data_IF_052709206026
#
_entry.id   IF_052709206026
#
_cell.length_a   1.000
_cell.length_b   1.000
_cell.length_c   1.000
_cell.angle_alpha   90.00
_cell.angle_beta   90.00
_cell.angle_gamma   90.00
#
_symmetry.space_group_name_H-M   'P 1'
#
loop_
_entity.id
_entity.type
_entity.pdbx_description
1 polymer ?
#
# COMPACT_ATOMS: atom_id res chain seq x y z
N UNK A 1 -18.50 -14.74 -15.24
CA UNK A 1 -18.08 -12.98 -15.92
C UNK A 1 -16.84 -12.91 -15.24
N UNK A 2 -16.31 -12.12 -16.43
CA UNK A 2 -14.72 -11.98 -16.72
C UNK A 2 -15.24 -10.25 -15.89
N UNK A 3 -13.66 -10.05 -14.74
CA UNK A 3 -14.13 -8.85 -13.84
C UNK A 3 -12.60 -8.12 -14.40
N UNK A 4 -12.69 -6.55 -15.08
CA UNK A 4 -11.85 -5.99 -15.48
C UNK A 4 -11.35 -4.60 -14.28
N UNK A 5 -10.07 -4.80 -14.32
CA UNK A 5 -9.58 -3.17 -13.29
C UNK A 5 -10.68 -1.86 -14.32
N UNK A 6 -10.60 -0.82 -13.68
CA UNK A 6 -10.79 0.73 -14.29
C UNK A 6 -9.83 0.82 -15.02
N UNK A 7 -8.47 0.38 -15.42
CA UNK A 7 -7.76 0.81 -16.74
C UNK A 7 -7.89 -0.12 -17.70
N UNK A 8 -8.40 -1.51 -17.99
CA UNK A 8 -9.00 -2.32 -18.55
C UNK A 8 -10.40 -2.01 -19.34
N UNK A 9 -10.95 -1.50 -18.36
CA UNK A 9 -12.58 -1.10 -18.55
C UNK A 9 -12.34 0.23 -19.49
N UNK A 10 -11.87 0.55 -19.30
CA UNK A 10 -12.02 1.79 -19.95
C UNK A 10 -10.93 1.86 -21.66
N UNK A 11 -9.99 0.85 -21.64
CA UNK A 11 -9.31 0.55 -23.08
C UNK A 11 -10.76 -0.41 -23.77
N UNK A 12 -11.53 -1.87 -22.83
CA UNK A 12 -12.27 -2.09 -23.60
C UNK A 12 -13.92 -1.26 -23.67
N UNK A 13 -13.67 -0.48 -23.86
CA UNK A 13 -14.84 0.62 -24.20
C UNK A 13 -14.64 1.87 -24.95
N UNK A 14 -13.72 1.79 -24.84
CA UNK A 14 -12.85 2.74 -25.72
C UNK A 14 -12.82 4.29 -25.28
N UNK A 15 -13.08 4.36 -23.68
CA UNK A 15 -13.75 5.81 -23.63
C UNK A 15 -12.20 6.05 -22.58
N UNK A 16 -12.25 7.24 -21.80
CA UNK A 16 -11.30 7.97 -20.57
C UNK A 16 -11.18 6.87 -19.47
N UNK A 17 -10.70 6.99 -18.69
CA UNK A 17 -10.94 6.03 -17.50
C UNK A 17 -11.45 6.98 -16.03
N UNK A 18 -11.47 8.49 -16.89
CA UNK A 18 -12.16 9.48 -15.78
C UNK A 18 -13.81 9.50 -16.52
N UNK A 19 -13.73 8.68 -17.46
CA UNK A 19 -15.33 8.32 -18.18
C UNK A 19 -16.05 7.63 -16.74
N UNK A 20 -15.30 6.75 -16.68
CA UNK A 20 -15.39 5.27 -16.38
C UNK A 20 -15.90 5.63 -14.88
N UNK A 21 -14.77 6.06 -14.47
CA UNK A 21 -15.13 7.04 -13.12
C UNK A 21 -15.86 7.95 -12.82
N UNK A 22 -16.15 8.54 -13.50
CA UNK A 22 -17.40 9.47 -13.42
C UNK A 22 -18.92 8.31 -13.48
N UNK A 23 -18.76 7.36 -14.24
CA UNK A 23 -19.93 6.64 -14.60
C UNK A 23 -19.99 5.86 -12.90
N UNK A 24 -19.21 5.48 -12.81
CA UNK A 24 -18.86 4.89 -11.24
C UNK A 24 -19.86 5.86 -9.89
N UNK A 25 -18.75 7.19 -10.00
CA UNK A 25 -19.39 8.05 -9.17
C UNK A 25 -21.32 8.56 -9.21
N UNK A 26 -21.48 8.73 -10.44
CA UNK A 26 -23.07 8.92 -10.82
C UNK A 26 -23.71 7.43 -10.58
N UNK A 27 -23.22 6.23 -9.93
CA UNK A 27 -24.18 5.38 -9.97
C UNK A 27 -24.18 4.55 -11.18
N UNK A 28 -24.19 5.18 -12.24
CA UNK A 28 -24.14 3.91 -13.56
C UNK A 28 -23.46 2.93 -13.78
N UNK A 29 -22.92 2.80 -13.51
CA UNK A 29 -21.19 1.54 -13.07
C UNK A 29 -21.77 0.70 -11.74
N UNK A 30 -21.87 -0.21 -11.85
CA UNK A 30 -21.69 -1.05 -10.78
C UNK A 30 -20.14 -1.11 -10.37
N UNK A 31 -19.63 -1.39 -9.12
CA UNK A 31 -18.22 -2.05 -8.67
C UNK A 31 -18.31 -2.23 -7.80
N UNK A 32 -17.14 -3.59 -7.99
CA UNK A 32 -17.13 -4.84 -6.69
C UNK A 32 -15.96 -4.32 -6.47
N UNK A 33 -15.42 -4.51 -4.79
CA UNK A 33 -13.85 -4.23 -4.77
C UNK A 33 -13.38 -5.81 -4.70
N UNK A 34 -12.30 -5.81 -5.23
CA UNK A 34 -11.25 -7.09 -5.00
C UNK A 34 -10.91 -7.32 -3.66
N UNK A 35 -10.68 -8.33 -3.19
CA UNK A 35 -9.58 -9.07 -1.57
C UNK A 35 -9.24 -7.71 -0.94
N UNK A 36 -8.31 -7.30 -1.84
CA UNK A 36 -7.12 -5.94 -1.97
C UNK A 36 -7.72 -4.68 -2.14
N UNK A 37 -9.16 -4.91 -1.95
CA UNK A 37 -10.08 -3.53 -2.06
C UNK A 37 -9.57 -2.48 -3.46
N UNK A 38 -9.47 -3.31 -4.11
CA UNK A 38 -9.18 -2.30 -5.73
C UNK A 38 -10.60 -2.77 -6.84
N UNK A 39 -11.15 -1.65 -6.97
CA UNK A 39 -12.31 -1.32 -7.71
C UNK A 39 -12.00 -2.21 -9.00
N UNK A 40 -13.10 -3.26 -9.65
CA UNK A 40 -13.37 -4.23 -10.57
C UNK A 40 -14.69 -3.80 -11.08
N UNK A 41 -14.57 -3.99 -12.28
CA UNK A 41 -16.22 -4.25 -13.00
C UNK A 41 -16.61 -5.35 -13.54
N UNK A 42 -17.56 -5.64 -13.75
CA UNK A 42 -18.04 -6.95 -14.39
C UNK A 42 -17.99 -6.46 -16.22
N UNK A 43 -17.76 -7.22 -17.07
CA UNK A 43 -17.73 -7.25 -17.98
C UNK A 43 -18.92 -7.39 -18.33
N UNK A 44 -20.17 -7.44 -18.02
CA UNK A 44 -21.98 -7.74 -18.18
C UNK A 44 -21.78 -6.27 -17.80
N UNK A 45 -21.76 -5.53 -16.85
CA UNK A 45 -22.13 -4.23 -16.49
C UNK A 45 -21.74 -3.29 -17.71
N UNK A 46 -20.27 -3.53 -18.27
CA UNK A 46 -19.56 -2.41 -19.50
C UNK A 46 -20.77 -2.77 -20.34
N UNK A 47 -21.31 -4.18 -21.02
CA UNK A 47 -22.10 -4.31 -22.31
C UNK A 47 -23.61 -3.47 -21.58
N UNK A 48 -24.37 -3.67 -20.74
CA UNK A 48 -24.96 -3.43 -20.06
C UNK A 48 -24.83 -1.27 -20.57
N UNK A 49 -23.99 -0.94 -19.51
CA UNK A 49 -24.16 0.61 -20.21
C UNK A 49 -22.99 1.15 -21.38
N UNK A 50 -22.68 0.31 -21.83
CA UNK A 50 -22.23 0.81 -23.26
C UNK A 50 -21.94 0.16 -24.70
N UNK A 51 -22.64 -0.99 -24.13
CA UNK A 51 -22.66 -1.32 -25.09
C UNK A 51 -21.94 -2.75 -25.62
N UNK A 52 -21.70 -3.18 -27.15
CA UNK A 52 -20.61 -3.88 -27.69
C UNK A 52 -19.40 -3.32 -27.45
N UNK A 53 -18.17 -4.31 -26.44
CA UNK A 53 -17.27 -4.27 -26.58
C UNK A 53 -16.63 -4.14 -27.38
N UNK A 54 -15.11 -3.00 -27.43
CA UNK A 54 -14.25 -3.04 -28.62
C UNK A 54 -13.09 -4.38 -28.60
N UNK A 55 -12.65 -5.08 -29.52
CA UNK A 55 -11.88 -5.74 -29.57
C UNK A 55 -10.20 -4.82 -29.31
N UNK A 56 -9.93 -5.22 -28.45
CA UNK A 56 -8.63 -4.80 -27.75
C UNK A 56 -7.50 -5.52 -27.95
N UNK A 57 -6.87 -4.85 -29.44
CA UNK A 57 -5.41 -5.18 -29.76
C UNK A 57 -4.93 -5.34 -28.71
N UNK A 58 -4.07 -6.42 -28.32
CA UNK A 58 -2.69 -6.40 -26.83
C UNK A 58 -1.83 -5.94 -27.81
N UNK A 59 -1.40 -4.24 -27.76
CA UNK A 59 -0.25 -3.93 -28.45
C UNK A 59 1.07 -4.53 -27.51
N UNK A 60 1.53 -5.17 -27.90
CA UNK A 60 3.15 -5.81 -27.16
C UNK A 60 3.87 -4.05 -27.10
N UNK A 61 3.51 -3.96 -25.84
CA UNK A 61 4.49 -2.21 -25.66
C UNK A 61 5.68 -3.03 -25.79
N UNK A 62 6.39 -2.70 -26.65
CA UNK A 62 7.98 -3.13 -26.64
C UNK A 62 8.63 -1.83 -26.02
N UNK A 63 8.62 -2.62 -24.73
CA UNK A 63 9.46 -1.28 -23.41
C UNK A 63 11.02 -1.37 -24.08
N UNK A 64 11.41 -0.06 -24.84
CA UNK A 64 12.96 0.05 -24.68
C UNK A 64 13.11 0.49 -23.54
N UNK A 65 13.82 -0.81 -22.81
CA UNK A 65 14.48 -0.33 -21.71
C UNK A 65 15.98 0.40 -22.24
N UNK A 66 16.12 1.60 -21.63
CA UNK A 66 17.13 2.60 -21.43
C UNK A 66 18.19 1.31 -20.65
N UNK A 67 19.31 0.75 -21.12
CA UNK A 67 20.21 -0.01 -19.97
C UNK A 67 21.16 1.62 -19.93
N UNK A 68 20.81 1.76 -18.49
CA UNK A 68 21.37 2.66 -17.71
C UNK A 68 22.70 2.05 -16.58
N UNK A 69 23.48 1.73 -16.87
CA UNK A 69 24.82 1.17 -15.95
C UNK A 69 24.45 1.21 -14.91
N UNK A 70 23.32 0.57 -13.71
CA UNK A 70 23.54 0.80 -12.71
C UNK A 70 24.36 -0.26 -11.84
N UNK A 71 24.88 0.45 -11.20
CA UNK A 71 26.13 -0.63 -10.09
C UNK A 71 25.21 -1.40 -9.53
N UNK A 72 24.68 -2.82 -9.91
CA UNK A 72 23.61 -3.66 -8.70
C UNK A 72 24.90 -4.61 -7.91
N UNK A 73 24.53 -4.16 -7.10
CA UNK A 73 25.78 -4.83 -6.06
C UNK A 73 24.48 -6.26 -5.46
N UNK A 74 23.98 -6.72 -6.79
CA UNK A 74 23.30 -7.69 -6.21
C UNK A 74 24.23 -9.32 -5.91
N UNK A 75 24.48 -9.05 -4.47
CA UNK A 75 24.89 -10.87 -4.41
C UNK A 75 23.64 -11.62 -4.33
N UNK A 76 23.14 -11.82 -5.50
CA UNK A 76 22.08 -12.66 -5.26
C UNK A 76 23.27 -14.18 -5.51
N UNK A 77 23.84 -14.76 -3.86
CA UNK A 77 24.15 -16.03 -4.10
C UNK A 77 23.10 -17.19 -4.80
N UNK A 78 22.38 -17.13 -4.63
CA UNK A 78 21.34 -18.75 -5.05
C UNK A 78 22.38 -19.40 -6.21
N UNK A 79 22.66 -20.52 -4.92
CA UNK A 79 23.22 -21.49 -5.66
C UNK A 79 22.26 -22.31 -5.96
N UNK A 80 22.06 -23.05 -7.09
CA UNK A 80 20.86 -23.97 -7.76
C UNK A 80 22.07 -25.20 -7.22
N UNK A 81 21.72 -25.81 -6.13
CA UNK A 81 21.96 -27.28 -5.55
C UNK A 81 21.58 -28.23 -6.55
N UNK A 82 21.88 -29.31 -6.69
CA UNK A 82 21.53 -30.69 -7.65
C UNK A 82 20.34 -31.07 -6.23
N UNK A 83 19.71 -32.27 -6.58
CA UNK A 83 18.76 -32.96 -5.41
C UNK A 83 19.75 -33.60 -4.83
N UNK A 84 20.91 -34.35 -5.44
CA UNK A 84 21.84 -35.91 -4.69
C UNK A 84 23.09 -34.63 -3.38
N UNK A 85 23.20 -33.52 -3.79
CA UNK A 85 23.82 -32.55 -3.21
C UNK A 85 23.05 -31.89 -1.83
N UNK A 86 21.69 -31.93 -2.07
CA UNK A 86 20.69 -31.28 -1.20
C UNK A 86 20.34 -32.52 -0.59
N UNK A 87 20.35 -33.52 -0.67
CA UNK A 87 20.79 -34.95 0.16
C UNK A 87 21.27 -35.60 1.17
N UNK A 88 22.79 -35.03 0.67
CA UNK A 88 23.94 -35.45 1.19
C UNK A 88 24.08 -33.96 2.10
N UNK A 89 23.41 -32.86 1.90
CA UNK A 89 23.23 -31.90 2.68
C UNK A 89 22.08 -32.32 4.29
N UNK A 90 21.06 -33.17 4.04
CA UNK A 90 20.09 -33.22 4.75
C UNK A 90 20.85 -34.04 5.85
N UNK A 91 21.46 -35.32 5.10
CA UNK A 91 21.63 -36.79 6.13
C UNK A 91 22.69 -36.26 6.70
N UNK A 92 23.58 -35.53 6.52
CA UNK A 92 24.94 -34.65 7.46
C UNK A 92 24.10 -34.01 8.74
N UNK A 93 23.02 -33.39 8.25
CA UNK A 93 22.70 -32.87 9.10
C UNK A 93 21.53 -33.10 10.19
N UNK A 94 20.88 -34.40 9.87
CA UNK A 94 20.23 -34.99 10.72
C UNK A 94 21.49 -35.96 11.69
N UNK A 95 22.20 -36.39 10.74
CA UNK A 95 22.83 -37.41 11.81
C UNK A 95 23.85 -36.47 12.84
N UNK A 96 24.29 -34.95 12.82
CA UNK A 96 24.64 -34.11 13.73
C UNK A 96 23.48 -33.63 14.71
N UNK A 97 22.68 -34.11 14.23
CA UNK A 97 21.08 -33.40 15.06
C UNK A 97 21.19 -35.13 16.03
N UNK A 98 21.35 -35.77 15.38
CA UNK A 98 21.47 -37.02 15.86
C UNK A 98 22.37 -37.69 17.41
N UNK A 99 23.46 -37.49 16.61
CA UNK A 99 24.75 -37.52 17.62
C UNK A 99 25.05 -36.72 18.77
N UNK A 100 24.40 -35.30 18.64
CA UNK A 100 24.04 -34.37 19.74
C UNK A 100 22.91 -34.74 20.46
N UNK A 101 21.60 -35.19 20.03
CA UNK A 101 20.98 -35.61 21.04
C UNK A 101 20.76 -36.69 21.74
N UNK A 102 21.70 -38.15 21.16
CA UNK A 102 21.35 -39.24 21.73
C UNK A 102 22.13 -39.08 23.08
N UNK A 103 23.20 -38.48 23.45
CA UNK A 103 23.88 -38.27 24.67
C UNK A 103 22.96 -37.88 25.73
N UNK A 104 22.26 -37.11 25.58
CA UNK A 104 21.28 -36.37 26.47
C UNK A 104 20.00 -37.57 26.78
N UNK A 105 19.87 -38.29 25.85
CA UNK A 105 18.60 -39.17 26.37
C UNK A 105 19.18 -40.21 27.30
N UNK A 106 20.15 -40.53 26.95
CA UNK A 106 21.09 -41.61 27.77
C UNK A 106 21.26 -41.59 29.20
N UNK A 107 21.56 -40.04 29.93
CA UNK A 107 21.44 -39.54 31.38
C UNK A 107 20.28 -39.75 32.37
N UNK A 108 19.13 -40.05 31.09
CA UNK A 108 18.01 -40.40 32.02
C UNK A 108 17.57 -41.51 32.51
N UNK A 109 18.62 -42.16 32.62
CA UNK A 109 18.34 -43.75 32.69
C UNK A 109 18.79 -44.33 33.87
N UNK A 110 18.16 -43.78 35.32
CA UNK A 110 17.96 -44.65 36.25
C UNK A 110 16.99 -44.33 37.05
N UNK A 111 16.41 -45.93 36.88
CA UNK A 111 15.56 -46.66 37.98
C UNK A 111 14.02 -45.85 38.25
N UNK A 112 13.25 -46.37 38.48
CA UNK A 112 11.86 -46.87 38.19
C UNK A 112 11.33 -46.93 39.87
N UNK A 113 10.20 -47.07 40.78
CA UNK A 113 8.61 -47.80 39.84
C UNK A 113 7.30 -47.27 39.74
N UNK A 114 6.40 -47.90 39.63
CA UNK A 114 4.61 -47.29 38.90
C UNK A 114 4.22 -48.24 40.41
N UNK A 115 3.01 -48.11 40.83
CA UNK A 115 1.75 -48.57 40.23
C UNK A 115 0.11 -47.27 39.70
N UNK A 116 -0.81 -47.70 38.50
CA UNK A 116 -1.88 -47.60 38.35
C UNK A 116 -3.29 -46.96 38.63
N UNK A 117 -3.91 -47.05 38.32
CA UNK A 117 -4.57 -46.88 37.01
C UNK A 117 -6.65 -46.51 37.31
N UNK A 118 -7.10 -44.95 36.82
CA UNK A 118 -7.88 -44.48 37.12
C UNK A 118 -8.98 -44.93 35.98
N UNK A 119 -10.07 -45.12 36.41
CA UNK A 119 -11.18 -45.59 35.36
C UNK A 119 -12.21 -44.29 34.43
N UNK A 120 -13.26 -44.61 33.82
CA UNK A 120 -13.31 -43.57 32.84
C UNK A 120 -14.73 -43.13 33.68
N UNK A 121 -15.19 -41.61 33.95
CA UNK A 121 -16.44 -41.17 33.98
C UNK A 121 -17.20 -40.57 32.81
N UNK A 122 -18.28 -40.84 33.61
CA UNK A 122 -19.61 -40.71 32.34
C UNK A 122 -19.66 -39.16 31.80
N UNK A 123 -20.69 -39.09 31.01
CA UNK A 123 -20.88 -37.46 30.06
C UNK A 123 -21.95 -36.65 31.14
N UNK A 124 -21.79 -35.51 31.94
CA UNK A 124 -22.68 -34.70 32.10
C UNK A 124 -22.60 -33.64 31.16
N UNK A 125 -23.52 -33.21 29.76
CA UNK A 125 -24.57 -31.73 30.01
C UNK A 125 -23.60 -31.02 29.05
N UNK A 126 -24.42 -29.84 28.52
CA UNK A 126 -23.90 -29.00 26.77
C UNK A 126 -23.46 -28.20 27.69
N UNK A 127 -22.33 -27.47 26.84
CA UNK A 127 -21.45 -26.27 26.79
C UNK A 127 -22.54 -25.74 25.67
N UNK A 128 -23.29 -24.45 26.71
CA UNK A 128 -23.76 -23.43 25.61
C UNK A 128 -22.94 -22.55 24.46
N UNK A 129 -23.50 -22.89 23.12
CA UNK A 129 -23.20 -21.99 22.15
C UNK A 129 -23.07 -20.85 22.54
N UNK A 130 -22.15 -19.76 22.57
CA UNK A 130 -22.21 -18.60 22.65
C UNK A 130 -21.92 -17.95 21.38
N UNK A 131 -23.20 -17.69 20.82
CA UNK A 131 -22.95 -16.94 18.89
C UNK A 131 -22.00 -15.50 18.95
N UNK A 132 -21.14 -16.34 18.29
CA UNK A 132 -20.37 -15.02 17.78
C UNK A 132 -21.30 -13.74 16.88
N UNK A 133 -20.93 -12.50 17.32
CA UNK A 133 -21.70 -11.60 16.26
C UNK A 133 -20.73 -10.93 15.53
N UNK A 134 -21.83 -11.41 14.22
CA UNK A 134 -20.26 -10.83 12.86
C UNK A 134 -20.05 -9.65 13.09
N UNK A 135 -18.53 -9.13 13.12
CA UNK A 135 -17.96 -7.38 13.15
C UNK A 135 -18.41 -7.09 11.98
N UNK A 136 -19.23 -5.71 12.42
CA UNK A 136 -19.71 -4.54 11.36
C UNK A 136 -18.19 -3.69 10.61
N UNK A 137 -18.28 -3.41 9.51
CA UNK A 137 -17.68 -3.00 8.67
C UNK A 137 -17.11 -1.39 9.12
N UNK A 138 -16.03 -1.00 9.61
CA UNK A 138 -15.63 0.15 10.19
C UNK A 138 -15.48 0.83 9.09
N UNK A 139 -16.81 1.35 8.20
CA UNK A 139 -17.03 2.33 7.43
C UNK A 139 -15.88 3.99 8.39
N UNK A 140 -14.67 4.08 8.15
CA UNK A 140 -13.89 5.21 8.01
C UNK A 140 -14.52 5.79 7.18
N UNK A 141 -15.08 7.22 7.72
CA UNK A 141 -15.27 8.34 6.44
C UNK A 141 -13.75 9.10 6.00
N UNK A 142 -13.56 8.67 5.03
CA UNK A 142 -12.76 9.50 3.97
C UNK A 142 -13.23 11.13 4.64
N UNK A 143 -12.77 11.72 5.40
CA UNK A 143 -12.65 13.17 5.88
C UNK A 143 -12.21 14.00 4.34
N UNK A 144 -13.06 14.62 3.79
CA UNK A 144 -12.50 15.05 2.61
C UNK A 144 -12.41 16.23 2.98
N UNK A 145 -10.15 16.70 3.03
CA UNK A 145 -9.78 17.79 3.61
C UNK A 145 -10.82 18.89 3.10
N UNK A 146 -11.43 19.72 3.59
CA UNK A 146 -12.34 20.90 3.80
C UNK A 146 -11.28 21.54 3.01
N UNK A 147 -11.28 22.21 1.83
CA UNK A 147 -10.76 23.17 0.91
C UNK A 147 -10.51 24.33 1.87
N UNK A 148 -9.48 24.37 2.32
CA UNK A 148 -9.41 25.97 3.06
C UNK A 148 -9.57 27.14 2.61
N UNK A 149 -10.56 28.00 2.88
CA UNK A 149 -11.03 29.44 2.52
C UNK A 149 -9.68 30.06 2.11
N UNK A 150 -9.86 30.29 0.89
CA UNK A 150 -8.76 31.22 0.14
C UNK A 150 -8.68 32.43 0.74
N UNK A 151 -7.18 32.89 1.12
CA UNK A 151 -7.59 34.31 1.91
C UNK A 151 -7.21 35.45 0.83
N UNK A 152 -8.08 36.33 0.77
CA UNK A 152 -8.81 37.36 -0.24
C UNK A 152 -7.42 38.12 -0.64
N UNK A 153 -6.68 38.14 -0.12
CA UNK A 153 -4.89 38.99 -0.40
C UNK A 153 -3.94 37.62 -1.29
N UNK A 154 -4.05 36.29 -0.82
CA UNK A 154 -3.11 35.63 -1.16
C UNK A 154 -3.71 35.30 -2.40
N UNK A 155 -5.05 35.41 -2.91
CA UNK A 155 -5.72 34.72 -4.03
C UNK A 155 -5.52 35.67 -5.04
N UNK A 156 -5.16 37.26 -4.74
CA UNK A 156 -5.60 38.20 -5.73
C UNK A 156 -3.86 38.43 -5.94
N UNK A 157 -2.66 38.00 -5.17
CA UNK A 157 -1.30 38.17 -5.96
C UNK A 157 -1.34 36.66 -5.88
N UNK A 158 -2.02 35.52 -6.27
CA UNK A 158 -1.23 34.21 -6.88
C UNK A 158 -0.56 33.44 -5.80
N UNK A 159 -0.25 33.91 -4.47
CA UNK A 159 0.36 33.33 -3.52
C UNK A 159 -0.28 32.59 -2.86
N UNK A 160 0.50 31.38 -2.22
CA UNK A 160 -0.07 30.48 -0.98
C UNK A 160 -1.03 31.42 -0.02
N UNK A 161 -1.82 30.14 0.60
CA UNK A 161 -2.63 30.69 1.28
C UNK A 161 -2.42 31.23 2.76
N UNK A 162 -1.15 30.93 3.01
CA UNK A 162 -0.23 30.70 4.32
C UNK A 162 0.22 32.36 4.23
N UNK A 163 0.59 32.50 3.25
CA UNK A 163 0.69 34.59 2.63
C UNK A 163 -0.24 35.44 2.97
N UNK A 164 -0.25 35.92 4.51
CA UNK A 164 -1.05 37.48 4.86
C UNK A 164 -0.27 38.75 4.16
N UNK A 165 -0.98 39.35 4.04
CA UNK A 165 -0.27 40.77 3.63
C UNK A 165 0.85 41.45 4.68
N UNK A 166 0.41 41.15 5.60
CA UNK A 166 1.29 41.90 6.70
C UNK A 166 2.70 40.67 6.59
N UNK A 167 2.85 39.13 5.96
CA UNK A 167 3.85 38.27 5.75
C UNK A 167 4.39 38.62 4.40
N UNK A 168 3.86 39.12 3.56
CA UNK A 168 4.28 39.69 2.64
C UNK A 168 5.14 40.83 2.59
N UNK A 169 4.60 41.69 2.78
CA UNK A 169 5.29 43.45 3.43
C UNK A 169 6.64 42.68 4.06
N UNK A 170 6.60 42.19 5.26
CA UNK A 170 7.98 41.80 5.77
C UNK A 170 8.79 40.96 5.30
N UNK A 171 8.33 39.42 4.15
CA UNK A 171 9.18 38.96 3.31
C UNK A 171 9.76 40.07 2.53
N UNK A 172 9.26 41.19 1.91
CA UNK A 172 9.64 41.68 0.63
C UNK A 172 10.53 43.10 1.42
N UNK A 173 10.54 43.52 2.80
CA UNK A 173 11.31 44.30 3.30
C UNK A 173 12.63 43.33 4.11
N UNK A 174 12.90 42.12 4.25
CA UNK A 174 13.76 41.18 4.97
C UNK A 174 14.40 41.32 3.71
N UNK A 175 13.88 40.59 2.57
CA UNK A 175 14.60 40.13 0.68
C UNK A 175 15.12 41.74 0.36
N UNK A 176 14.80 43.32 1.16
CA UNK A 176 15.22 44.57 0.42
C UNK A 176 16.58 44.76 1.54
N UNK A 177 16.34 43.76 2.35
CA UNK A 177 17.92 44.26 3.47
C UNK A 177 19.04 43.39 3.12
N UNK A 178 18.54 42.35 1.85
CA UNK A 178 19.62 41.11 1.71
C UNK A 178 19.87 40.30 2.37
N UNK A 179 18.76 39.65 3.31
CA UNK A 179 18.58 38.61 4.08
C UNK A 179 18.34 37.05 3.04
N UNK A 180 18.99 35.68 3.36
CA UNK A 180 18.99 34.82 2.92
C UNK A 180 17.38 34.42 3.02
N UNK A 181 16.69 33.49 1.89
CA UNK A 181 15.59 32.80 2.93
C UNK A 181 15.44 31.84 3.63
N UNK A 182 16.89 31.69 4.12
CA UNK A 182 16.77 31.13 5.56
C UNK A 182 16.88 31.89 7.02
N UNK A 183 17.06 32.56 6.36
CA UNK A 183 16.89 33.69 7.89
C UNK A 183 15.53 34.70 7.59
N UNK A 184 15.20 34.56 6.27
CA UNK A 184 13.59 34.86 6.04
C UNK A 184 12.71 34.19 7.04
N UNK A 185 13.08 32.69 6.90
CA UNK A 185 12.15 31.41 7.16
C UNK A 185 12.08 31.40 8.74
N UNK A 186 13.29 32.07 9.54
CA UNK A 186 13.23 31.89 10.69
C UNK A 186 12.84 32.83 11.28
N UNK A 187 12.44 34.46 10.60
CA UNK A 187 11.78 35.28 11.00
C UNK A 187 10.08 35.23 10.98
N UNK A 188 9.78 34.90 9.83
CA UNK A 188 8.44 34.86 9.24
C UNK A 188 7.38 33.52 9.40
N UNK A 189 8.38 32.60 9.99
CA UNK A 189 7.64 31.07 10.43
C UNK A 189 7.08 30.21 9.30
N UNK A 190 7.39 31.03 8.04
CA UNK A 190 6.78 30.03 6.81
C UNK A 190 7.82 29.18 5.92
N UNK A 191 7.41 28.63 4.70
CA UNK A 191 8.52 27.27 4.35
C UNK A 191 9.02 28.33 3.32
N UNK A 192 10.25 27.98 3.03
CA UNK A 192 10.91 28.40 1.84
C UNK A 192 10.89 28.69 0.66
N UNK A 193 10.09 27.37 0.24
CA UNK A 193 9.50 27.71 -1.00
C UNK A 193 7.96 28.40 -1.35
N UNK A 194 7.82 29.12 -0.07
CA UNK A 194 6.37 30.11 -0.32
C UNK A 194 7.00 31.58 -0.21
N UNK A 195 8.10 31.40 0.53
CA UNK A 195 9.43 32.48 0.70
C UNK A 195 9.42 32.71 -1.01
N UNK A 196 10.21 32.24 -1.61
CA UNK A 196 10.83 32.07 -2.82
C UNK A 196 9.85 32.40 -3.80
N UNK A 197 8.41 31.61 -3.52
CA UNK A 197 7.32 32.05 -4.66
C UNK A 197 7.00 33.81 -4.44
N UNK A 198 6.59 33.88 -3.30
CA UNK A 198 6.78 35.78 -2.75
C UNK A 198 7.88 36.49 -3.49
N UNK A 199 9.01 36.29 -3.21
CA UNK A 199 9.70 36.98 -4.23
C UNK A 199 9.53 36.79 -5.71
N UNK A 200 9.43 35.75 -6.33
CA UNK A 200 9.37 35.87 -7.59
C UNK A 200 7.91 36.06 -7.76
N UNK A 201 7.25 36.26 -7.67
CA UNK A 201 5.77 37.02 -7.93
C UNK A 201 5.48 38.28 -8.20
N UNK A 202 6.15 39.02 -7.38
CA UNK A 202 6.94 40.53 -6.73
C UNK A 202 7.91 41.18 -7.58
N UNK A 203 8.88 40.46 -7.95
CA UNK A 203 10.23 40.78 -8.56
C UNK A 203 9.56 41.04 -9.68
#
# INVERSE_FOLDING_TARGET
MAINNITDSALLVKKSRRTIQRYIANGKLIMVRDTLGKPQIDTTELIRVFGALSKVSQKKIAKKSQHVAAKWSKKNNSINLTADELEDIITRAVEKALSKAIPLLIEHKKTAPIPEPITPITPMAPVADKKRQPIRPINRPFTAKKKERKNGYAAAFGLPNVITEVIHLQIMKLHGEGLTLREIEKEVSVSQTSIQRTITVSA
#
